data_IF_707369320711
#
_entry.id   IF_707369320711
#
_cell.length_a   1.000
_cell.length_b   1.000
_cell.length_c   1.000
_cell.angle_alpha   90.00
_cell.angle_beta   90.00
_cell.angle_gamma   90.00
#
_symmetry.space_group_name_H-M   'P 1'
#
loop_
_entity.id
_entity.type
_entity.pdbx_description
1 polymer ?
#
# COMPACT_ATOMS: atom_id res chain seq x y z
N UNK A 1 10.81 -6.51 -13.82
CA UNK A 1 10.10 -5.72 -14.24
C UNK A 1 8.91 -4.78 -13.12
N UNK A 2 9.46 -3.76 -13.75
CA UNK A 2 8.74 -2.57 -12.20
C UNK A 2 6.84 -2.65 -12.91
N UNK A 3 7.06 -3.33 -11.96
CA UNK A 3 4.69 -3.31 -12.16
C UNK A 3 4.48 -2.36 -11.54
N UNK A 4 3.28 -1.75 -12.19
CA UNK A 4 2.47 -0.72 -11.80
C UNK A 4 1.00 -1.11 -11.54
N UNK A 5 0.66 -0.83 -10.08
CA UNK A 5 -1.26 -1.42 -9.86
C UNK A 5 -2.06 -0.26 -9.78
N UNK A 6 -3.03 -0.41 -10.50
CA UNK A 6 -4.74 0.42 -10.13
C UNK A 6 -4.63 0.01 -8.62
N UNK A 7 -5.38 1.37 -8.05
CA UNK A 7 -6.26 1.29 -7.42
C UNK A 7 -7.03 -0.50 -6.62
N UNK A 8 -7.72 -0.67 -8.03
CA UNK A 8 -8.22 -2.28 -7.74
C UNK A 8 -7.83 -3.10 -7.71
N UNK A 9 -6.37 -3.13 -8.12
CA UNK A 9 -5.65 -3.97 -8.10
C UNK A 9 -4.95 -3.98 -6.39
N UNK A 10 -4.23 -2.99 -6.52
CA UNK A 10 -3.70 -3.42 -4.85
C UNK A 10 -4.78 -3.56 -4.07
N UNK A 11 -6.10 -3.24 -3.81
CA UNK A 11 -6.90 -3.91 -2.90
C UNK A 11 -7.55 -5.10 -2.90
N UNK A 12 -7.67 -5.60 -4.01
CA UNK A 12 -7.35 -7.12 -4.75
C UNK A 12 -5.89 -7.83 -3.64
N UNK A 13 -4.50 -7.39 -4.43
CA UNK A 13 -3.41 -8.02 -3.80
C UNK A 13 -3.37 -7.37 -2.30
N UNK A 14 -4.04 -6.83 -1.43
CA UNK A 14 -3.56 -6.66 -0.17
C UNK A 14 -4.95 -7.61 0.45
N UNK A 15 -6.18 -7.58 -0.28
CA UNK A 15 -7.70 -7.91 0.29
C UNK A 15 -7.91 -6.97 1.57
N UNK A 16 -8.08 -5.90 0.58
CA UNK A 16 -8.67 -4.56 1.58
C UNK A 16 -9.82 -4.03 0.50
N UNK A 17 -10.88 -3.81 0.95
CA UNK A 17 -11.51 -2.71 0.08
C UNK A 17 -10.90 -1.39 -0.30
N UNK A 18 -11.27 -1.03 -1.86
CA UNK A 18 -10.86 0.23 -2.39
C UNK A 18 -11.07 1.15 -1.73
N UNK A 19 -12.28 1.14 -1.48
CA UNK A 19 -12.29 2.93 0.02
C UNK A 19 -11.71 3.10 0.74
N UNK A 20 -10.59 1.66 1.46
CA UNK A 20 -9.93 2.29 2.29
C UNK A 20 -8.28 2.31 2.07
N UNK A 21 -8.21 1.82 0.73
CA UNK A 21 -6.82 1.93 0.09
C UNK A 21 -6.85 3.45 -0.29
N UNK A 22 -8.00 3.66 -0.92
CA UNK A 22 -7.83 5.19 -1.30
C UNK A 22 -7.59 5.94 -0.09
N UNK A 23 -8.30 5.51 1.03
CA UNK A 23 -7.88 6.90 2.11
C UNK A 23 -6.42 6.56 2.94
N UNK A 24 -5.90 5.64 2.42
CA UNK A 24 -4.53 5.25 3.15
C UNK A 24 -3.96 5.97 2.07
N UNK A 25 -3.90 6.14 0.90
CA UNK A 25 -3.16 6.70 -0.17
C UNK A 25 -3.40 8.33 -0.09
N UNK A 26 -4.57 8.67 0.12
CA UNK A 26 -5.00 10.15 0.71
C UNK A 26 -4.04 10.81 1.83
N UNK A 27 -4.14 9.73 2.50
CA UNK A 27 -3.61 10.34 4.34
C UNK A 27 -1.70 9.68 3.95
N UNK A 28 -1.16 9.54 2.71
CA UNK A 28 0.22 9.26 3.08
C UNK A 28 0.58 7.84 3.34
N UNK A 29 -0.11 7.28 3.81
CA UNK A 29 0.14 6.14 5.42
C UNK A 29 0.39 4.63 4.09
N UNK A 30 0.19 4.99 2.91
CA UNK A 30 0.85 3.13 1.59
C UNK A 30 1.46 4.16 0.81
N UNK A 31 2.43 3.60 0.30
CA UNK A 31 3.64 4.22 -0.79
C UNK A 31 2.94 4.26 -2.49
N UNK A 32 2.28 4.98 -2.69
CA UNK A 32 1.14 5.78 -3.70
C UNK A 32 1.31 7.06 -4.31
N UNK A 33 1.47 6.74 -5.79
CA UNK A 33 1.65 7.93 -6.73
C UNK A 33 0.31 8.21 -7.78
N UNK A 34 0.69 9.86 -7.87
CA UNK A 34 -0.96 10.07 -8.27
C UNK A 34 -0.32 10.71 -9.73
N UNK A 35 -1.01 10.33 -10.30
CA UNK A 35 -0.79 10.41 -12.32
C UNK A 35 -1.79 11.03 -12.52
N UNK A 36 -1.80 11.92 -12.63
CA UNK A 36 -3.27 12.82 -13.23
C UNK A 36 -4.43 12.79 -12.24
N UNK A 37 -5.47 12.01 -12.21
CA UNK A 37 -6.45 11.63 -11.74
C UNK A 37 -6.51 10.29 -11.06
N UNK A 38 -5.69 9.72 -11.22
CA UNK A 38 -5.64 8.15 -10.70
C UNK A 38 -4.29 8.05 -9.84
N UNK A 39 -4.54 7.10 -8.89
CA UNK A 39 -3.28 6.37 -7.95
C UNK A 39 -2.69 5.51 -8.97
N UNK A 40 -1.54 4.99 -8.40
CA UNK A 40 -0.77 4.47 -9.02
C UNK A 40 0.07 3.96 -8.05
N UNK A 41 0.52 2.34 -7.66
CA UNK A 41 1.04 1.43 -6.71
C UNK A 41 2.85 0.81 -7.26
N UNK A 42 3.81 1.36 -7.12
CA UNK A 42 4.86 0.35 -7.37
C UNK A 42 4.55 -0.99 -6.37
N UNK A 43 4.33 -2.52 -7.19
CA UNK A 43 4.30 -3.14 -6.08
C UNK A 43 5.54 -3.23 -5.38
N UNK A 44 7.09 -3.44 -6.05
CA UNK A 44 7.79 -3.10 -5.09
C UNK A 44 7.82 -2.31 -4.22
N UNK A 45 7.21 -1.34 -4.04
CA UNK A 45 7.52 -0.17 -2.84
C UNK A 45 6.44 -1.06 -1.83
N UNK A 46 5.31 -1.79 -2.29
CA UNK A 46 4.28 -1.91 -1.52
C UNK A 46 4.66 -3.31 -0.63
N UNK A 47 5.68 -4.09 -1.38
CA UNK A 47 6.03 -5.44 -0.79
C UNK A 47 7.29 -4.73 0.07
N UNK A 48 7.86 -3.84 -0.25
CA UNK A 48 8.97 -3.55 0.88
C UNK A 48 8.14 -3.00 2.26
N UNK A 49 7.22 -2.29 1.96
CA UNK A 49 6.34 -1.51 3.23
C UNK A 49 5.41 -2.02 3.90
N UNK A 50 4.85 -3.24 3.32
CA UNK A 50 4.45 -4.43 3.88
C UNK A 50 5.51 -5.21 5.17
N UNK A 51 6.84 -5.59 4.48
CA UNK A 51 7.69 -5.67 5.28
C UNK A 51 8.29 -5.03 6.80
N UNK A 52 8.42 -3.59 6.12
CA UNK A 52 8.14 -2.85 7.07
C UNK A 52 7.08 -2.28 8.40
N UNK A 53 6.06 -2.92 7.60
CA UNK A 53 4.62 -2.89 8.92
C UNK A 53 4.57 -4.14 9.58
N UNK A 54 4.88 -5.14 9.42
CA UNK A 54 5.08 -6.51 10.09
C UNK A 54 6.33 -6.47 10.92
N UNK A 55 7.38 -5.68 10.47
CA UNK A 55 8.27 -5.47 11.83
C UNK A 55 7.69 -4.48 12.91
N UNK A 56 7.27 -3.61 12.30
CA UNK A 56 6.68 -2.69 13.26
C UNK A 56 5.86 -3.33 14.69
N UNK A 57 4.85 -4.01 14.00
CA UNK A 57 3.66 -4.80 14.89
C UNK A 57 4.54 -6.08 15.82
N UNK A 58 5.88 -6.67 15.27
CA UNK A 58 6.16 -7.61 15.81
C UNK A 58 7.31 -6.99 17.04
N UNK A 59 8.01 -5.79 17.41
CA UNK A 59 8.28 -4.61 18.18
C UNK A 59 7.46 -4.41 19.54
N UNK A 60 6.13 -4.03 18.91
CA UNK A 60 5.52 -3.77 19.94
C UNK A 60 4.27 -4.91 20.62
N UNK A 61 4.76 -6.12 20.32
CA UNK A 61 4.04 -7.39 21.21
C UNK A 61 4.94 -7.69 22.35
N UNK A 62 6.56 -7.10 22.34
CA UNK A 62 7.03 -7.33 23.58
C UNK A 62 7.15 -6.18 24.89
N UNK A 63 6.55 -5.74 24.77
CA UNK A 63 5.98 -4.69 25.85
C UNK A 63 4.96 -5.28 26.79
#
# INVERSE_FOLDING_TARGET
>A
MERWLTLEQIAEYLQMSTSSIYKMAQKGKIPAYKVGRQWRFRKEEIDRWIKSQKQSMMSRKNE
#
